data_IF_293546937476
#
_entry.id   IF_293546937476
#
_cell.length_a   1.000
_cell.length_b   1.000
_cell.length_c   1.000
_cell.angle_alpha   90.00
_cell.angle_beta   90.00
_cell.angle_gamma   90.00
#
_symmetry.space_group_name_H-M   'P 1'
#
loop_
_entity.id
_entity.type
_entity.pdbx_description
1 polymer ?
#
# COMPACT_ATOMS: atom_id res chain seq x y z
N UNK A 1 -1.01 71.31 -20.36
CA UNK A 1 -1.77 70.01 -19.38
C UNK A 1 -1.24 68.99 -20.30
N UNK A 2 -0.59 67.81 -19.63
CA UNK A 2 -0.47 66.75 -20.43
C UNK A 2 -0.85 65.53 -19.33
N UNK A 3 -2.08 64.88 -19.34
CA UNK A 3 -2.36 64.13 -18.57
C UNK A 3 -1.53 62.55 -19.29
N UNK A 4 -1.39 62.18 -17.94
CA UNK A 4 -0.58 61.22 -17.55
C UNK A 4 -0.86 59.50 -18.28
N UNK A 5 0.33 58.28 -18.70
CA UNK A 5 -0.53 57.38 -19.17
C UNK A 5 0.10 56.31 -18.17
N UNK A 6 -1.17 55.45 -17.89
CA UNK A 6 -1.85 54.72 -16.71
C UNK A 6 -0.52 53.33 -17.05
N UNK A 7 -0.06 53.13 -16.79
CA UNK A 7 0.89 51.72 -16.86
C UNK A 7 -0.33 50.38 -16.38
N UNK A 8 -0.64 49.61 -17.32
CA UNK A 8 -1.98 48.91 -17.03
C UNK A 8 -0.68 47.09 -16.64
N UNK A 9 -0.73 47.05 -15.27
CA UNK A 9 -0.01 46.32 -15.06
C UNK A 9 -0.66 44.76 -15.32
N UNK A 10 -0.02 44.38 -16.67
CA UNK A 10 -0.79 42.62 -16.79
C UNK A 10 -0.11 41.39 -15.67
N UNK A 11 -1.36 41.20 -14.45
CA UNK A 11 -0.74 40.06 -13.70
C UNK A 11 -0.97 38.99 -14.43
N UNK A 12 0.12 38.57 -15.26
CA UNK A 12 0.81 36.89 -15.13
C UNK A 12 -0.22 35.62 -14.63
N UNK A 13 -1.61 35.49 -14.67
CA UNK A 13 -1.74 34.34 -13.90
C UNK A 13 -0.93 32.56 -14.64
N UNK A 14 0.17 32.84 -13.79
CA UNK A 14 1.05 31.53 -13.83
C UNK A 14 -0.46 30.10 -13.66
N UNK A 15 -0.92 29.90 -14.51
CA UNK A 15 -1.93 28.48 -14.31
C UNK A 15 -1.42 27.45 -14.13
N UNK A 16 -0.72 27.01 -12.67
CA UNK A 16 -0.69 25.53 -13.18
C UNK A 16 -1.44 24.45 -13.90
N UNK A 17 -0.80 24.31 -14.75
CA UNK A 17 -1.18 23.19 -15.71
C UNK A 17 -1.44 22.06 -14.88
N UNK A 18 -2.87 21.76 -13.62
CA UNK A 18 -2.73 20.03 -13.19
C UNK A 18 -2.91 19.50 -15.18
N UNK A 19 -1.72 19.07 -14.84
CA UNK A 19 -1.58 17.97 -16.09
C UNK A 19 -2.69 16.76 -15.15
N UNK A 20 -3.20 15.86 -15.78
CA UNK A 20 -4.41 15.43 -15.08
C UNK A 20 -2.87 13.94 -14.37
N UNK A 21 -3.68 13.97 -13.45
CA UNK A 21 -2.60 12.96 -12.41
C UNK A 21 -3.52 11.42 -13.44
N UNK A 22 -2.78 10.57 -14.26
CA UNK A 22 -3.02 9.61 -14.84
C UNK A 22 -4.00 8.67 -13.75
N UNK A 23 -4.77 8.63 -13.65
CA UNK A 23 -5.84 7.81 -12.73
C UNK A 23 -5.16 6.51 -13.20
N UNK A 24 -4.55 5.75 -11.41
CA UNK A 24 -4.46 4.20 -11.57
C UNK A 24 -5.44 3.68 -11.04
N UNK A 25 -6.45 2.47 -12.44
CA UNK A 25 -7.04 1.79 -11.32
C UNK A 25 -6.50 0.47 -10.59
N UNK A 26 -7.20 -0.27 -9.31
CA UNK A 26 -6.90 -1.14 -8.82
C UNK A 26 -5.89 -1.95 -9.38
N UNK A 27 -6.94 -2.59 -10.68
CA UNK A 27 -6.39 -3.52 -11.25
C UNK A 27 -5.30 -3.61 -11.97
N UNK A 28 -5.05 -2.34 -12.42
CA UNK A 28 -3.17 -2.02 -12.69
C UNK A 28 -2.29 -2.45 -11.83
N UNK A 29 -2.48 -2.53 -10.13
CA UNK A 29 -1.45 -2.61 -9.30
C UNK A 29 -1.62 -4.30 -9.66
N UNK A 30 -2.30 -4.70 -10.20
CA UNK A 30 -2.12 -6.55 -9.76
C UNK A 30 -0.43 -7.22 -10.22
N UNK A 31 -0.04 -7.63 -9.84
CA UNK A 31 1.56 -8.32 -9.84
C UNK A 31 1.08 -9.70 -10.28
N UNK A 32 1.98 -10.18 -11.17
CA UNK A 32 1.67 -11.42 -12.41
C UNK A 32 3.05 -11.38 -12.94
N UNK A 33 4.30 -11.96 -12.02
CA UNK A 33 5.58 -12.27 -12.30
C UNK A 33 6.05 -13.77 -12.11
N UNK A 34 6.78 -14.30 -13.02
CA UNK A 34 7.01 -15.52 -13.28
C UNK A 34 7.05 -16.66 -11.54
N UNK A 35 7.82 -16.17 -10.47
CA UNK A 35 7.64 -16.32 -9.18
C UNK A 35 6.81 -15.83 -8.16
N UNK A 36 6.16 -14.55 -8.42
CA UNK A 36 5.42 -13.88 -7.85
C UNK A 36 4.10 -13.16 -8.47
N UNK A 37 3.03 -13.55 -7.13
CA UNK A 37 1.67 -12.79 -7.64
C UNK A 37 0.85 -11.82 -6.35
N UNK A 38 0.75 -10.71 -6.81
CA UNK A 38 0.08 -10.24 -5.83
C UNK A 38 -1.31 -9.60 -6.28
N UNK A 39 -2.34 -9.77 -5.43
CA UNK A 39 -4.06 -9.92 -5.92
C UNK A 39 -4.05 -8.21 -6.26
N UNK A 40 -5.17 -7.63 -7.17
CA UNK A 40 -5.75 -6.43 -6.87
C UNK A 40 -5.50 -5.51 -5.35
N UNK A 41 -5.18 -4.44 -5.38
CA UNK A 41 -5.45 -4.17 -3.68
C UNK A 41 -7.07 -3.61 -3.27
N UNK A 42 -6.51 -3.91 -2.04
CA UNK A 42 -8.33 -3.83 -1.27
C UNK A 42 -8.39 -2.52 -0.61
N UNK A 43 -9.27 -1.57 -1.11
CA UNK A 43 -9.49 -0.35 0.28
C UNK A 43 -10.09 -1.01 1.61
N UNK A 44 -9.32 -0.65 2.99
CA UNK A 44 -9.54 -1.11 4.08
C UNK A 44 -10.53 0.07 4.87
N UNK A 45 -10.62 1.62 3.99
CA UNK A 45 -11.07 2.35 4.65
C UNK A 45 -10.21 3.02 5.43
N UNK A 46 -10.32 4.49 5.70
CA UNK A 46 -9.04 5.18 6.57
C UNK A 46 -7.70 5.40 6.11
N UNK A 47 -7.67 5.35 4.79
CA UNK A 47 -6.26 5.87 4.21
C UNK A 47 -5.26 4.40 4.33
N UNK A 48 -5.84 3.27 4.63
CA UNK A 48 -5.15 1.81 4.40
C UNK A 48 -5.40 0.93 2.95
N UNK A 49 -4.49 0.31 2.81
CA UNK A 49 -4.42 -0.68 2.00
C UNK A 49 -4.59 -2.18 2.14
N UNK A 50 -5.35 -2.63 1.73
CA UNK A 50 -4.69 -4.44 2.22
C UNK A 50 -3.77 -4.75 0.12
N UNK A 51 -2.86 -5.61 0.20
CA UNK A 51 -2.33 -6.48 -0.71
C UNK A 51 -2.35 -7.91 -0.30
N UNK A 52 -2.97 -8.51 -1.17
CA UNK A 52 -2.34 -10.09 -0.82
C UNK A 52 -1.70 -10.81 -1.62
N UNK A 53 -0.32 -11.07 -1.49
CA UNK A 53 0.85 -11.75 -2.08
C UNK A 53 1.19 -12.99 -2.08
N UNK A 54 2.02 -13.48 -2.73
CA UNK A 54 2.65 -14.86 -2.86
C UNK A 54 3.84 -14.89 -3.55
N UNK A 55 5.21 -15.40 -2.99
CA UNK A 55 6.26 -15.87 -3.81
C UNK A 55 6.24 -17.39 -3.49
N UNK A 56 6.65 -17.78 -4.65
CA UNK A 56 6.93 -19.14 -5.02
C UNK A 56 8.47 -19.70 -5.43
N UNK A 57 9.01 -20.13 -4.90
CA UNK A 57 10.63 -20.74 -5.86
C UNK A 57 10.83 -22.53 -5.52
N UNK A 58 11.54 -22.67 -5.71
CA UNK A 58 12.44 -23.81 -5.40
C UNK A 58 12.29 -24.50 -4.19
N UNK A 59 12.70 -23.04 -3.35
CA UNK A 59 12.64 -24.57 -2.03
C UNK A 59 11.35 -23.26 -1.42
N UNK A 60 10.53 -22.63 -1.72
CA UNK A 60 10.37 -21.87 -0.65
C UNK A 60 8.38 -21.64 -1.53
N UNK A 61 8.07 -21.94 -0.61
CA UNK A 61 6.31 -20.97 -1.01
C UNK A 61 5.96 -20.21 0.47
N UNK A 62 5.78 -18.73 0.05
CA UNK A 62 5.58 -17.66 0.90
C UNK A 62 4.19 -17.06 0.54
N UNK A 63 3.04 -16.99 1.32
CA UNK A 63 1.61 -16.05 1.46
C UNK A 63 1.68 -15.17 2.21
N UNK A 64 2.00 -14.43 2.09
CA UNK A 64 1.41 -13.43 3.13
C UNK A 64 0.72 -12.23 2.81
N UNK A 65 0.13 -10.77 3.59
CA UNK A 65 -0.99 -9.72 3.51
C UNK A 65 -0.41 -8.92 4.02
N UNK A 66 -0.04 -7.96 3.09
CA UNK A 66 0.37 -6.81 3.65
C UNK A 66 -0.52 -5.70 3.53
N UNK A 67 -0.56 -4.72 4.87
CA UNK A 67 -1.30 -3.63 5.21
C UNK A 67 -0.82 -2.10 4.81
N UNK A 68 -1.17 -1.53 4.49
CA UNK A 68 -0.07 -0.09 4.67
C UNK A 68 -1.01 1.03 4.61
N UNK A 69 -0.13 1.73 5.59
CA UNK A 69 -1.20 3.17 5.61
C UNK A 69 -0.60 4.47 4.47
N UNK A 70 -1.30 4.46 3.93
CA UNK A 70 -0.89 5.48 2.65
C UNK A 70 -0.71 7.11 2.81
N UNK A 71 -0.82 7.11 4.20
CA UNK A 71 -0.12 8.77 4.39
C UNK A 71 1.46 8.32 5.13
N UNK A 72 2.04 7.45 5.90
CA UNK A 72 3.09 7.47 6.18
C UNK A 72 4.18 6.58 5.39
N UNK A 73 3.55 5.64 4.68
CA UNK A 73 3.87 4.79 4.27
C UNK A 73 4.55 3.45 4.80
N UNK A 74 3.81 3.23 6.38
CA UNK A 74 4.39 2.18 6.99
C UNK A 74 3.05 1.34 6.48
N UNK A 75 4.24 -0.36 6.96
CA UNK A 75 3.39 -1.36 6.45
C UNK A 75 3.59 -2.41 7.33
N UNK A 76 2.72 -3.55 7.58
CA UNK A 76 2.17 -4.86 8.47
C UNK A 76 2.47 -5.81 7.63
N UNK A 77 3.21 -6.82 7.27
CA UNK A 77 3.23 -7.69 6.95
C UNK A 77 3.28 -9.22 7.34
N UNK A 78 1.66 -9.51 7.48
CA UNK A 78 1.33 -10.78 8.02
C UNK A 78 1.40 -12.11 7.40
N UNK A 79 2.21 -12.71 7.97
CA UNK A 79 2.65 -14.15 7.35
C UNK A 79 1.23 -15.17 7.13
N UNK A 80 1.04 -15.82 6.00
CA UNK A 80 -0.32 -16.65 6.35
C UNK A 80 0.41 -18.24 5.85
N UNK A 81 1.55 -18.36 5.11
CA UNK A 81 2.22 -19.33 4.84
C UNK A 81 3.85 -19.13 4.50
N UNK A 82 4.80 -19.59 5.61
CA UNK A 82 6.03 -19.55 5.59
C UNK A 82 6.84 -20.80 5.33
N UNK A 83 8.28 -20.75 4.95
CA UNK A 83 9.18 -21.44 4.48
C UNK A 83 10.05 -22.44 5.82
N UNK A 84 10.62 -23.33 6.08
CA UNK A 84 10.81 -24.25 7.27
C UNK A 84 11.87 -23.28 8.35
N UNK A 85 11.24 -23.96 9.61
CA UNK A 85 12.22 -24.23 10.61
C UNK A 85 12.58 -25.35 10.03
N UNK A 86 13.41 -26.46 10.98
CA UNK A 86 13.99 -27.57 11.17
C UNK A 86 13.11 -28.86 10.54
N UNK A 87 11.79 -29.33 10.15
CA UNK A 87 11.20 -29.85 9.70
C UNK A 87 10.28 -29.59 8.40
N UNK A 88 10.71 -30.15 7.44
CA UNK A 88 10.14 -30.00 5.71
C UNK A 88 9.01 -29.84 5.58
N UNK A 89 8.14 -30.08 6.05
CA UNK A 89 6.50 -28.86 6.16
C UNK A 89 6.19 -27.77 6.17
N UNK A 90 5.42 -26.92 5.52
CA UNK A 90 5.12 -25.24 5.51
C UNK A 90 4.68 -24.79 6.86
N UNK A 91 4.74 -23.92 7.16
CA UNK A 91 3.67 -23.69 8.46
C UNK A 91 2.93 -22.39 8.08
N UNK A 92 1.54 -23.42 8.34
CA UNK A 92 0.19 -22.66 7.83
C UNK A 92 -0.51 -21.78 8.71
N UNK A 93 -0.31 -20.47 8.76
CA UNK A 93 -0.75 -19.66 9.44
C UNK A 93 -2.41 -18.88 8.85
N UNK A 94 -2.90 -19.23 7.87
CA UNK A 94 -3.62 -19.07 7.11
C UNK A 94 -5.13 -18.70 8.10
N UNK A 95 -5.74 -19.57 8.42
CA UNK A 95 -7.03 -19.63 9.62
C UNK A 95 -6.88 -18.48 10.52
N UNK A 96 -5.46 -18.33 10.73
CA UNK A 96 -4.67 -17.06 12.30
C UNK A 96 -5.06 -15.86 11.83
N UNK A 97 -4.11 -15.71 9.89
CA UNK A 97 -4.26 -14.46 9.32
C UNK A 97 -5.76 -14.17 9.28
N UNK A 98 -6.58 -14.89 8.99
CA UNK A 98 -8.00 -14.36 8.63
C UNK A 98 -9.14 -14.29 9.76
N UNK A 99 -8.41 -14.69 10.78
CA UNK A 99 -9.21 -14.05 12.05
C UNK A 99 -8.57 -12.91 12.33
N UNK A 100 -7.63 -12.17 12.05
CA UNK A 100 -6.90 -11.19 13.01
C UNK A 100 -6.96 -10.14 11.88
N UNK A 101 -7.44 -10.51 10.50
CA UNK A 101 -8.02 -9.70 9.52
C UNK A 101 -9.67 -9.61 9.32
N UNK A 102 -10.26 -10.01 9.91
CA UNK A 102 -11.86 -9.85 10.41
C UNK A 102 -11.58 -9.14 11.56
N UNK A 103 -11.40 -9.31 12.71
CA UNK A 103 -11.40 -8.68 13.68
C UNK A 103 -10.80 -6.91 13.71
N UNK A 104 -9.79 -7.00 12.30
CA UNK A 104 -9.20 -5.42 12.17
C UNK A 104 -10.10 -5.04 11.14
N UNK A 105 -10.98 -5.49 10.90
CA UNK A 105 -12.10 -4.98 9.67
C UNK A 105 -13.24 -3.97 10.70
N UNK A 106 -13.39 -4.77 12.07
CA UNK A 106 -14.21 -3.82 12.67
C UNK A 106 -13.72 -3.14 13.86
N UNK A 107 -12.35 -2.32 13.38
CA UNK A 107 -11.98 -1.44 14.63
C UNK A 107 -12.23 -0.30 14.14
N UNK A 108 -11.93 0.25 15.29
CA UNK A 108 -12.75 2.61 15.58
C UNK A 108 -11.00 1.81 16.52
N UNK A 109 -10.30 2.56 15.73
CA UNK A 109 -8.54 2.96 16.84
C UNK A 109 -7.74 3.90 15.80
N UNK A 110 -7.23 4.57 16.78
CA UNK A 110 -6.32 5.92 16.13
C UNK A 110 -4.98 5.67 15.79
N UNK A 111 -4.80 4.43 16.16
CA UNK A 111 -3.41 3.74 15.70
C UNK A 111 -3.76 1.98 15.49
N UNK A 112 -4.32 2.17 13.88
CA UNK A 112 -4.59 1.13 13.06
C UNK A 112 -3.77 0.04 12.88
N UNK A 113 -2.00 0.17 12.90
CA UNK A 113 -1.05 -0.68 12.66
C UNK A 113 -0.64 -1.69 13.53
N UNK A 114 -0.50 -0.56 14.39
CA UNK A 114 -0.25 -0.89 15.92
C UNK A 114 -1.32 -1.74 16.54
N UNK A 115 -2.58 -2.05 16.63
CA UNK A 115 -3.51 -2.26 16.97
C UNK A 115 -3.65 -4.41 15.84
N UNK A 116 -3.52 -4.08 14.80
CA UNK A 116 -3.49 -5.37 13.47
C UNK A 116 -1.82 -6.13 14.10
N UNK A 117 -1.11 -5.31 14.74
CA UNK A 117 0.22 -6.34 15.66
C UNK A 117 0.16 -6.54 16.25
N UNK A 118 -0.97 -6.14 17.28
CA UNK A 118 -1.09 -6.89 18.64
C UNK A 118 -2.66 -7.95 18.65
N UNK A 119 -3.24 -7.83 17.54
CA UNK A 119 -4.35 -8.75 17.03
C UNK A 119 -3.03 -9.87 16.68
N UNK A 120 -2.47 -9.84 15.31
CA UNK A 120 -1.71 -11.07 14.98
C UNK A 120 -0.84 -11.58 16.11
N UNK A 121 -0.15 -11.14 16.98
CA UNK A 121 0.27 -11.38 17.98
C UNK A 121 -0.57 -12.29 18.95
N UNK A 122 -1.64 -11.95 19.19
CA UNK A 122 -2.26 -13.05 20.17
C UNK A 122 -3.02 -13.95 19.27
N UNK A 123 -2.97 -13.97 17.93
CA UNK A 123 -3.33 -15.32 17.28
C UNK A 123 -2.21 -16.16 16.54
N UNK A 124 -1.10 -15.64 17.62
CA UNK A 124 0.56 -16.26 17.15
C UNK A 124 0.81 -16.37 15.62
N UNK A 125 0.35 -15.10 14.89
CA UNK A 125 0.95 -14.95 13.46
C UNK A 125 2.04 -14.19 13.90
N UNK A 126 2.88 -14.58 12.87
CA UNK A 126 4.53 -12.93 12.71
C UNK A 126 3.81 -11.95 11.68
N UNK A 127 4.43 -11.17 12.41
CA UNK A 127 4.58 -9.84 11.73
C UNK A 127 5.68 -9.37 11.29
N UNK A 128 5.59 -8.70 10.45
CA UNK A 128 7.05 -7.73 9.75
C UNK A 128 6.09 -6.32 9.57
N UNK A 129 6.94 -5.58 9.70
CA UNK A 129 7.16 -3.90 10.02
C UNK A 129 8.16 -3.55 9.11
N UNK A 130 7.82 -2.72 8.17
CA UNK A 130 8.36 -2.07 7.43
C UNK A 130 7.78 -0.56 7.13
N UNK A 131 8.55 0.66 6.47
CA UNK A 131 8.09 1.49 6.02
C UNK A 131 8.75 1.91 4.99
N UNK A 132 7.93 2.28 4.14
CA UNK A 132 8.44 2.66 2.43
C UNK A 132 8.57 4.70 2.04
N UNK A 133 9.61 4.43 1.83
CA UNK A 133 9.62 5.93 0.57
C UNK A 133 8.86 5.82 -0.78
N UNK A 134 8.29 5.21 -1.05
CA UNK A 134 7.59 5.32 -2.11
C UNK A 134 6.45 4.90 -2.02
N UNK A 135 5.29 5.34 -3.11
CA UNK A 135 3.77 5.53 -2.86
C UNK A 135 3.67 3.98 -3.61
N UNK A 136 2.78 3.11 -2.92
CA UNK A 136 2.12 2.14 -3.58
C UNK A 136 1.43 2.21 -4.42
N UNK A 137 1.25 1.37 -5.27
CA UNK A 137 0.47 1.83 -6.66
C UNK A 137 -1.27 1.41 -5.87
N UNK A 138 -1.63 0.83 -4.69
CA UNK A 138 -3.02 0.67 -4.05
C UNK A 138 -3.17 2.40 -3.89
N UNK A 139 -2.45 2.55 -3.04
CA UNK A 139 -2.41 4.09 -2.50
C UNK A 139 -2.84 5.26 -3.44
N UNK A 140 -1.64 5.25 -4.50
CA UNK A 140 -2.65 5.90 -5.54
C UNK A 140 -3.65 5.86 -6.42
N UNK A 141 -4.13 4.44 -6.35
CA UNK A 141 -5.68 3.73 -6.74
C UNK A 141 -6.45 4.48 -6.17
N UNK A 142 -6.71 4.05 -4.61
CA UNK A 142 -7.77 4.87 -3.70
C UNK A 142 -7.56 5.97 -2.77
N UNK A 143 -6.51 6.49 -2.80
CA UNK A 143 -5.89 7.90 -1.77
C UNK A 143 -4.68 8.40 -2.67
N UNK A 144 -5.13 8.57 -3.62
CA UNK A 144 -3.93 9.53 -4.37
C UNK A 144 -3.37 11.24 -4.15
N UNK A 145 -4.62 11.22 -2.53
CA UNK A 145 -4.37 12.75 -2.01
C UNK A 145 -3.40 12.57 -0.89
N UNK A 146 -2.84 11.58 -0.35
CA UNK A 146 -2.35 10.96 0.74
C UNK A 146 -0.87 10.37 0.25
N UNK A 147 -0.31 10.89 -0.64
CA UNK A 147 0.65 10.56 -0.91
C UNK A 147 1.70 11.40 -0.09
N UNK A 148 1.26 12.47 0.30
CA UNK A 148 2.44 13.17 1.14
C UNK A 148 4.11 13.67 0.64
N UNK A 149 4.88 13.15 1.48
CA UNK A 149 6.44 13.33 0.65
C UNK A 149 7.06 12.05 -0.08
N UNK A 150 5.90 11.00 -0.97
CA UNK A 150 6.67 9.77 -0.60
C UNK A 150 7.16 10.61 -2.46
N UNK A 151 7.78 9.17 -2.87
CA UNK A 151 7.99 9.11 -4.24
C UNK A 151 7.06 8.48 -5.50
N UNK A 152 6.53 8.92 -6.53
CA UNK A 152 5.73 8.86 -7.07
C UNK A 152 5.97 7.08 -7.21
N UNK A 153 4.75 6.38 -7.09
CA UNK A 153 5.20 5.01 -7.86
C UNK A 153 5.46 4.99 -9.13
N UNK A 154 6.17 4.38 -9.58
CA UNK A 154 6.68 4.13 -11.13
C UNK A 154 6.38 2.53 -11.31
N UNK A 155 5.50 2.64 -12.18
CA UNK A 155 4.83 1.37 -13.24
C UNK A 155 6.80 0.77 -13.48
N UNK A 156 6.75 -0.13 -13.49
CA UNK A 156 8.12 -1.48 -13.83
C UNK A 156 7.13 -1.78 -15.19
N UNK A 157 7.32 -1.09 -16.24
CA UNK A 157 6.93 -1.59 -17.74
C UNK A 157 7.61 -3.56 -17.51
N UNK A 158 7.41 -4.12 -17.28
CA UNK A 158 7.92 -5.96 -17.60
C UNK A 158 7.88 -5.88 -19.18
N UNK A 159 8.94 -5.49 -19.84
CA UNK A 159 8.85 -5.99 -21.06
C UNK A 159 9.56 -7.35 -21.25
#
# INVERSE_FOLDING_TARGET
>A
MAFGVSSVALMSVVGCTNAPVRSVSPGMCRVDVLHSHGDEPKDLGGGLIRRDTSFASFSTDEHYVDVTDCRSGEQRTLMRRGNFGEDDRPFDHSVNVDKVLIAFQDRDTSNPLAYLEALAEEQGVAVQSDVTSEEECGCRAYYPELRGGKSSYHIVDAR
#
